data_IF_806273299430
#
_entry.id   IF_806273299430
#
_cell.length_a   1.000
_cell.length_b   1.000
_cell.length_c   1.000
_cell.angle_alpha   90.00
_cell.angle_beta   90.00
_cell.angle_gamma   90.00
#
_symmetry.space_group_name_H-M   'P 1'
#
loop_
_entity.id
_entity.type
_entity.pdbx_description
1 polymer ?
#
# COMPACT_ATOMS: atom_id res chain seq x y z
N UNK A 1 26.60 -14.11 -6.79
CA UNK A 1 26.88 -12.94 -5.96
C UNK A 1 25.83 -11.93 -5.72
N UNK A 2 26.12 -11.48 -7.50
CA UNK A 2 25.35 -10.03 -7.57
C UNK A 2 23.66 -9.75 -6.80
N UNK A 3 23.15 -10.95 -7.19
CA UNK A 3 21.43 -11.17 -6.60
C UNK A 3 21.91 -10.52 -4.92
N UNK A 4 22.64 -11.00 -4.75
CA UNK A 4 22.71 -10.74 -2.61
C UNK A 4 22.72 -8.90 -2.36
N UNK A 5 24.17 -8.65 -3.56
CA UNK A 5 24.36 -6.99 -3.65
C UNK A 5 23.16 -6.44 -4.21
N UNK A 6 22.09 -6.40 -4.91
CA UNK A 6 20.97 -6.40 -5.36
C UNK A 6 20.02 -6.11 -4.08
N UNK A 7 20.14 -6.74 -3.45
CA UNK A 7 18.92 -7.34 -2.21
C UNK A 7 19.53 -6.15 -1.29
N UNK A 8 20.95 -5.75 -0.82
CA UNK A 8 21.52 -5.01 -0.18
C UNK A 8 21.12 -3.90 -1.14
N UNK A 9 21.44 -3.29 -1.57
CA UNK A 9 21.20 -2.06 -2.68
C UNK A 9 19.86 -1.52 -2.35
N UNK A 10 18.48 -2.59 -2.51
CA UNK A 10 17.41 -1.70 -2.25
C UNK A 10 17.21 -1.67 -0.64
N UNK A 11 18.08 -2.76 0.28
CA UNK A 11 17.55 -2.43 1.63
C UNK A 11 18.08 -1.33 2.16
N UNK A 12 19.60 -1.09 2.38
CA UNK A 12 20.51 -0.22 2.83
C UNK A 12 20.20 1.18 2.48
N UNK A 13 19.72 1.61 1.80
CA UNK A 13 19.41 3.26 1.48
C UNK A 13 18.33 3.52 2.80
N UNK A 14 17.23 3.10 2.67
CA UNK A 14 15.52 2.46 3.31
C UNK A 14 15.99 2.41 5.02
N UNK A 15 16.85 1.90 5.34
CA UNK A 15 16.92 1.37 6.60
C UNK A 15 17.17 2.33 7.71
N UNK A 16 17.44 3.98 7.54
CA UNK A 16 17.67 5.07 8.72
C UNK A 16 16.12 5.95 8.93
N UNK A 17 15.62 6.08 7.88
CA UNK A 17 14.19 6.54 7.78
C UNK A 17 13.34 5.53 8.36
N UNK A 18 13.64 4.21 7.97
CA UNK A 18 13.03 2.94 8.46
C UNK A 18 12.85 3.32 9.83
N UNK A 19 14.12 2.61 10.55
CA UNK A 19 13.92 3.26 11.65
C UNK A 19 13.24 4.27 12.18
N UNK A 20 13.84 5.34 11.88
CA UNK A 20 13.46 6.46 12.67
C UNK A 20 11.93 6.89 12.99
N UNK A 21 10.92 5.88 11.91
CA UNK A 21 9.33 5.91 11.62
C UNK A 21 9.36 4.66 12.58
N UNK A 22 9.73 4.01 13.05
CA UNK A 22 9.47 2.86 13.43
C UNK A 22 9.40 2.57 14.93
N UNK A 23 10.95 2.72 15.33
CA UNK A 23 11.68 2.82 16.38
C UNK A 23 11.99 1.28 16.48
N UNK A 24 11.90 0.55 15.75
CA UNK A 24 11.82 -0.85 15.87
C UNK A 24 12.86 -1.68 14.30
N UNK A 25 14.25 -2.03 14.72
CA UNK A 25 15.05 -2.67 13.69
C UNK A 25 14.41 -3.55 12.59
N UNK A 26 13.73 -4.15 13.41
CA UNK A 26 12.95 -5.63 12.73
C UNK A 26 11.80 -4.68 11.78
N UNK A 27 10.89 -4.31 12.04
CA UNK A 27 10.26 -3.23 11.54
C UNK A 27 10.23 -2.14 10.11
N UNK A 28 11.92 -1.58 11.26
CA UNK A 28 12.54 -1.30 10.11
C UNK A 28 13.11 -1.84 8.54
N UNK A 29 13.26 -2.73 8.87
CA UNK A 29 14.22 -3.68 7.73
C UNK A 29 12.78 -4.08 6.82
N UNK A 30 11.53 -4.65 7.46
CA UNK A 30 10.78 -4.90 6.81
C UNK A 30 10.45 -3.93 5.62
N UNK A 31 10.14 -2.22 5.91
CA UNK A 31 9.78 -1.03 5.18
C UNK A 31 10.54 -0.69 4.41
N UNK A 32 12.16 -0.96 4.70
CA UNK A 32 13.44 -0.33 3.79
C UNK A 32 12.75 -0.27 2.46
N UNK A 33 12.79 -1.27 1.71
CA UNK A 33 12.88 -1.73 0.61
C UNK A 33 11.66 -0.73 -0.24
N UNK A 34 10.23 -0.80 0.73
CA UNK A 34 9.46 0.66 -0.07
C UNK A 34 10.06 2.11 0.22
N UNK A 35 10.71 2.48 1.14
CA UNK A 35 11.33 3.52 1.54
C UNK A 35 12.08 3.62 0.10
N UNK A 36 13.33 2.86 0.18
CA UNK A 36 14.19 3.33 -0.86
C UNK A 36 13.43 3.43 -2.34
N UNK A 37 12.44 2.21 -2.85
CA UNK A 37 11.74 2.90 -3.85
C UNK A 37 11.04 3.92 -4.11
N UNK A 38 10.48 4.18 -2.89
CA UNK A 38 9.72 5.67 -2.83
C UNK A 38 10.91 7.05 -3.61
N UNK A 39 12.15 6.86 -2.59
CA UNK A 39 12.90 7.50 -2.52
C UNK A 39 13.52 7.87 -4.33
N UNK A 40 13.71 6.32 -4.92
CA UNK A 40 13.98 6.30 -6.29
C UNK A 40 13.10 6.95 -7.15
N UNK A 41 12.04 6.83 -6.97
CA UNK A 41 10.46 7.15 -8.29
C UNK A 41 10.70 8.85 -7.76
N UNK A 42 10.94 9.04 -7.12
CA UNK A 42 11.08 10.82 -6.30
C UNK A 42 12.27 11.60 -7.44
N UNK A 43 13.49 10.09 -7.53
CA UNK A 43 14.57 11.00 -8.12
C UNK A 43 14.55 10.56 -9.84
N UNK A 44 13.43 9.36 -10.11
CA UNK A 44 13.31 9.75 -11.28
C UNK A 44 12.24 10.78 -11.78
N UNK A 45 11.47 11.11 -10.59
CA UNK A 45 10.41 12.82 -11.45
C UNK A 45 11.40 13.03 -11.23
N UNK A 46 12.31 13.57 -10.69
CA UNK A 46 13.34 14.96 -10.33
C UNK A 46 14.12 15.02 -11.78
N UNK A 47 14.39 13.53 -12.26
CA UNK A 47 15.47 13.63 -13.47
C UNK A 47 14.89 13.03 -14.98
N UNK A 48 13.66 13.40 -14.48
CA UNK A 48 12.71 13.36 -15.58
C UNK A 48 12.42 15.20 -16.01
N UNK A 49 12.01 16.00 -14.88
CA UNK A 49 11.50 17.41 -14.89
C UNK A 49 12.78 18.24 -15.08
N UNK A 50 14.29 17.83 -14.63
CA UNK A 50 14.92 18.96 -14.98
C UNK A 50 16.27 18.03 -15.99
N UNK A 51 16.22 16.87 -16.30
CA UNK A 51 17.70 16.34 -16.66
C UNK A 51 18.51 15.67 -15.81
N UNK A 52 19.53 15.13 -16.34
CA UNK A 52 21.10 14.32 -15.49
C UNK A 52 20.88 13.28 -15.18
N UNK A 53 21.55 12.50 -14.58
CA UNK A 53 21.35 11.30 -14.23
C UNK A 53 20.98 10.92 -13.23
N UNK A 54 19.80 9.62 -13.06
CA UNK A 54 19.30 8.86 -12.11
C UNK A 54 19.90 9.06 -10.70
N UNK A 55 21.38 8.66 -10.70
CA UNK A 55 21.97 8.19 -9.29
C UNK A 55 22.32 9.52 -8.69
N UNK A 56 22.33 10.73 -9.28
CA UNK A 56 22.68 11.90 -8.58
C UNK A 56 21.69 12.31 -8.08
N UNK A 57 20.56 12.23 -8.68
CA UNK A 57 19.28 12.65 -7.59
C UNK A 57 18.85 11.57 -6.67
N UNK A 58 19.30 10.38 -7.26
CA UNK A 58 18.93 9.33 -5.55
C UNK A 58 19.93 9.77 -4.51
N UNK A 59 21.30 10.01 -5.05
CA UNK A 59 21.99 10.34 -3.49
C UNK A 59 21.95 11.24 -2.97
N UNK A 60 21.64 11.99 -3.60
CA UNK A 60 20.86 13.61 -3.05
C UNK A 60 20.05 13.50 -2.07
N UNK A 61 18.41 12.89 -2.66
CA UNK A 61 17.36 12.35 -1.95
C UNK A 61 17.66 11.19 -0.66
N UNK A 62 18.58 10.40 -0.89
CA UNK A 62 19.02 9.43 -0.04
C UNK A 62 19.52 10.28 0.83
N UNK A 63 20.50 10.97 0.96
CA UNK A 63 21.14 12.10 2.10
C UNK A 63 19.94 13.02 2.94
N UNK A 64 18.93 13.56 2.00
CA UNK A 64 18.52 14.40 2.44
C UNK A 64 17.46 13.41 3.47
N UNK A 65 17.15 12.15 2.99
CA UNK A 65 16.19 10.95 4.00
C UNK A 65 16.62 10.73 5.46
N UNK A 66 17.99 10.81 4.87
CA UNK A 66 18.92 10.69 6.28
C UNK A 66 19.31 11.41 6.99
N UNK A 67 19.43 13.38 6.57
CA UNK A 67 19.22 13.89 7.75
C UNK A 67 17.85 14.40 8.23
N UNK A 68 16.70 13.60 7.75
CA UNK A 68 15.05 14.13 8.37
C UNK A 68 15.18 12.66 8.88
N UNK A 69 15.71 11.67 8.86
CA UNK A 69 15.99 10.46 9.97
C UNK A 69 16.36 10.76 11.23
N UNK A 70 18.19 11.80 10.69
CA UNK A 70 18.51 11.97 12.22
C UNK A 70 17.95 13.55 13.01
N UNK A 71 17.05 14.16 12.30
CA UNK A 71 16.28 15.27 13.22
C UNK A 71 15.37 14.33 13.71
N UNK A 72 14.25 13.57 13.10
CA UNK A 72 13.19 12.72 13.72
C UNK A 72 13.61 11.53 14.83
N UNK A 73 14.93 11.11 14.84
CA UNK A 73 15.65 10.40 16.14
C UNK A 73 16.09 11.30 17.14
N UNK A 74 16.63 12.58 16.67
CA UNK A 74 17.29 13.65 17.56
C UNK A 74 15.99 14.29 18.50
N UNK A 75 14.38 14.48 17.63
CA UNK A 75 13.72 15.12 18.60
C UNK A 75 12.74 14.16 19.06
N UNK A 76 12.88 12.72 19.05
CA UNK A 76 11.89 11.78 19.52
C UNK A 76 10.46 12.17 19.06
N UNK A 77 10.07 12.82 18.56
CA UNK A 77 8.55 12.71 18.03
C UNK A 77 7.81 11.66 17.62
N UNK A 78 8.61 10.52 17.03
CA UNK A 78 7.73 9.32 16.26
C UNK A 78 7.95 8.64 17.95
N UNK A 79 6.81 7.96 17.70
CA UNK A 79 6.16 6.86 19.22
C UNK A 79 6.93 5.76 18.47
N UNK A 80 7.65 4.56 19.37
CA UNK A 80 7.71 3.03 18.58
C UNK A 80 6.89 2.57 18.20
N UNK A 81 6.72 2.34 17.24
CA UNK A 81 5.72 0.95 16.66
C UNK A 81 5.91 0.49 17.35
N UNK A 82 3.91 -0.62 17.82
CA UNK A 82 4.15 -1.52 18.63
C UNK A 82 4.43 -2.84 18.22
N UNK A 83 5.13 -3.85 18.31
CA UNK A 83 5.57 -5.54 18.10
C UNK A 83 7.28 -5.09 17.74
N UNK A 84 7.17 -6.00 16.72
CA UNK A 84 8.47 -6.42 16.20
C UNK A 84 9.77 -6.62 17.15
N UNK A 85 9.41 -8.23 17.99
CA UNK A 85 10.19 -8.64 18.18
C UNK A 85 10.69 -9.82 17.19
N UNK A 86 12.28 -10.37 17.69
CA UNK A 86 12.72 -11.22 16.55
C UNK A 86 11.80 -12.78 16.58
N UNK A 87 10.64 -12.86 17.92
CA UNK A 87 9.58 -14.16 17.48
C UNK A 87 9.00 -13.75 16.64
N UNK A 88 8.19 -12.44 16.81
CA UNK A 88 7.37 -12.27 15.45
C UNK A 88 7.50 -12.15 13.91
N UNK A 89 8.78 -11.50 14.15
CA UNK A 89 9.46 -11.50 12.88
C UNK A 89 9.40 -12.77 12.22
N UNK A 90 10.12 -13.90 13.11
CA UNK A 90 10.09 -15.33 12.29
C UNK A 90 8.92 -15.79 12.18
N UNK A 91 7.65 -15.35 12.97
CA UNK A 91 6.08 -16.16 12.75
C UNK A 91 5.72 -15.36 11.96
N UNK A 92 5.77 -14.22 11.29
CA UNK A 92 5.71 -13.66 10.23
C UNK A 92 6.28 -13.79 8.55
N UNK A 93 7.65 -14.03 9.04
CA UNK A 93 8.48 -14.41 7.75
C UNK A 93 8.58 -15.91 7.68
N UNK A 94 8.77 -16.50 8.28
CA UNK A 94 8.94 -18.36 8.17
C UNK A 94 7.79 -18.88 7.01
N UNK A 95 6.57 -18.54 7.41
CA UNK A 95 5.76 -19.01 6.69
C UNK A 95 5.18 -18.61 5.12
N UNK A 96 6.46 -17.29 5.17
CA UNK A 96 6.12 -16.85 3.70
C UNK A 96 7.93 -16.86 2.97
N UNK A 97 8.61 -17.49 3.12
CA UNK A 97 9.91 -17.89 3.06
C UNK A 97 9.57 -18.88 1.42
N UNK A 98 9.03 -19.92 2.06
CA UNK A 98 8.95 -20.89 0.84
C UNK A 98 8.17 -20.13 -0.39
N UNK A 99 7.12 -19.23 -0.39
CA UNK A 99 6.69 -18.87 -1.68
C UNK A 99 7.88 -17.50 -2.06
N UNK A 100 8.81 -17.07 -1.19
CA UNK A 100 9.38 -16.11 -1.70
C UNK A 100 11.03 -16.90 -2.41
N UNK A 101 11.18 -18.29 -2.21
CA UNK A 101 12.06 -19.30 -3.08
C UNK A 101 11.68 -19.06 -4.46
N UNK A 102 10.65 -18.99 -4.98
CA UNK A 102 9.94 -18.93 -6.26
C UNK A 102 10.94 -17.65 -6.96
N UNK A 103 11.56 -16.43 -6.39
CA UNK A 103 12.46 -15.35 -7.19
C UNK A 103 13.75 -16.31 -7.68
N UNK A 104 14.04 -17.52 -7.60
CA UNK A 104 15.06 -18.18 -8.23
C UNK A 104 14.47 -19.48 -9.47
N UNK A 105 13.21 -18.76 -9.58
CA UNK A 105 12.70 -19.23 -10.84
C UNK A 105 13.49 -18.32 -12.27
N UNK A 106 13.75 -19.14 -13.50
CA UNK A 106 13.78 -18.12 -14.73
C UNK A 106 13.09 -16.32 -14.89
N UNK A 107 13.92 -15.40 -14.85
CA UNK A 107 13.03 -14.31 -15.08
C UNK A 107 13.02 -14.10 -16.61
N UNK A 108 11.80 -14.86 -16.83
CA UNK A 108 11.24 -14.71 -18.12
C UNK A 108 9.90 -14.40 -18.86
N UNK A 109 9.28 -13.73 -17.82
CA UNK A 109 8.01 -13.13 -17.64
C UNK A 109 8.22 -11.31 -18.57
N UNK A 110 6.99 -11.83 -19.82
CA UNK A 110 7.26 -10.71 -20.60
C UNK A 110 6.98 -9.62 -19.87
N UNK A 111 6.25 -9.08 -19.49
CA UNK A 111 6.13 -7.40 -18.60
C UNK A 111 6.94 -7.30 -18.05
N UNK A 112 8.11 -8.21 -16.94
CA UNK A 112 9.03 -7.79 -16.31
C UNK A 112 9.92 -7.82 -17.10
N UNK A 113 10.43 -7.48 -18.37
CA UNK A 113 11.31 -7.21 -19.34
C UNK A 113 10.54 -6.11 -19.67
N UNK A 114 9.54 -6.40 -20.64
CA UNK A 114 8.84 -5.17 -21.50
C UNK A 114 8.05 -3.65 -21.22
N UNK A 115 7.87 -4.24 -19.38
CA UNK A 115 7.79 -2.94 -18.84
C UNK A 115 8.42 -2.40 -17.60
N UNK A 116 8.82 -3.24 -16.59
CA UNK A 116 9.93 -2.25 -15.58
C UNK A 116 11.10 -2.73 -15.82
N UNK A 117 11.93 -3.99 -16.54
CA UNK A 117 13.29 -4.00 -16.89
C UNK A 117 13.65 -3.23 -17.67
N UNK A 118 12.53 -2.74 -19.02
CA UNK A 118 13.06 -2.05 -19.73
C UNK A 118 13.13 -0.71 -19.13
N UNK A 119 12.05 -0.55 -18.66
CA UNK A 119 12.41 1.20 -18.05
C UNK A 119 13.44 1.44 -17.21
N UNK A 120 13.57 0.54 -16.56
CA UNK A 120 15.09 0.74 -15.25
C UNK A 120 16.10 0.75 -16.22
N UNK A 121 15.90 0.33 -18.09
CA UNK A 121 17.08 0.62 -18.49
C UNK A 121 17.10 2.50 -19.14
N UNK A 122 15.67 2.44 -19.06
CA UNK A 122 15.60 3.93 -19.53
C UNK A 122 15.95 5.25 -18.62
N UNK A 123 15.97 5.01 -17.47
CA UNK A 123 16.35 5.78 -16.46
C UNK A 123 18.30 5.34 -15.96
N UNK A 124 18.67 4.22 -16.43
CA UNK A 124 19.81 4.29 -16.00
C UNK A 124 20.65 4.83 -16.70
N UNK A 125 20.19 5.02 -18.21
CA UNK A 125 21.22 6.37 -19.20
C UNK A 125 21.01 7.64 -19.01
N UNK A 126 20.04 8.17 -17.98
CA UNK A 126 19.69 9.31 -17.63
C UNK A 126 18.47 10.30 -18.38
N UNK A 127 18.01 11.49 -17.98
CA UNK A 127 16.99 12.05 -18.21
C UNK A 127 16.95 12.30 -19.49
N UNK A 128 17.49 12.81 -20.84
CA UNK A 128 17.23 12.77 -21.62
C UNK A 128 17.33 11.14 -22.70
N UNK A 129 17.90 10.49 -22.70
CA UNK A 129 17.52 9.23 -23.10
C UNK A 129 16.46 8.57 -23.01
N UNK A 130 15.68 8.88 -21.30
CA UNK A 130 14.76 8.34 -21.14
C UNK A 130 13.19 9.09 -21.34
N UNK A 131 13.51 10.48 -21.54
CA UNK A 131 12.26 11.12 -22.26
C UNK A 131 12.15 10.78 -23.82
N UNK A 132 13.32 10.77 -24.36
CA UNK A 132 13.59 10.21 -25.74
C UNK A 132 13.06 8.76 -25.89
N UNK A 133 13.24 7.69 -24.72
CA UNK A 133 12.46 6.42 -25.13
C UNK A 133 10.89 6.41 -24.60
N UNK A 134 10.45 7.40 -23.95
CA UNK A 134 8.78 6.99 -22.95
C UNK A 134 8.49 7.86 -24.12
N UNK A 135 8.57 8.60 -25.13
CA UNK A 135 7.72 9.51 -26.25
C UNK A 135 8.08 8.93 -27.64
N UNK A 136 9.01 7.39 -27.67
CA UNK A 136 9.32 7.00 -28.91
C UNK A 136 7.72 5.35 -29.47
N UNK A 137 6.72 6.15 -30.05
CA UNK A 137 5.85 5.21 -30.72
C UNK A 137 6.14 3.75 -30.63
N UNK A 138 7.58 3.45 -31.26
CA UNK A 138 7.83 2.43 -30.93
C UNK A 138 7.86 1.55 -29.91
N UNK A 139 8.21 2.37 -28.68
CA UNK A 139 8.59 1.67 -27.52
C UNK A 139 6.92 1.70 -26.94
N UNK A 140 5.99 2.96 -26.98
CA UNK A 140 5.13 3.25 -26.11
C UNK A 140 3.79 2.14 -26.74
N UNK A 141 4.03 1.57 -27.57
CA UNK A 141 2.90 0.73 -28.12
C UNK A 141 2.60 -0.47 -27.30
N UNK A 142 3.81 -1.03 -26.24
CA UNK A 142 3.49 -2.21 -25.23
C UNK A 142 4.47 -1.92 -24.47
N UNK A 143 4.95 -1.28 -23.73
CA UNK A 143 5.99 -0.94 -22.45
C UNK A 143 4.81 -0.30 -21.64
N UNK A 144 3.64 0.27 -21.36
CA UNK A 144 2.63 1.25 -20.85
C UNK A 144 3.94 2.42 -19.99
N UNK A 145 4.38 3.08 -21.30
CA UNK A 145 5.66 4.40 -20.52
C UNK A 145 5.19 5.11 -19.78
N UNK A 146 3.52 5.37 -19.67
CA UNK A 146 3.07 6.24 -18.70
C UNK A 146 2.99 5.81 -16.91
N UNK A 147 2.91 4.17 -16.99
CA UNK A 147 3.54 3.37 -15.84
C UNK A 147 4.55 4.41 -14.45
N UNK A 148 3.71 4.37 -13.19
CA UNK A 148 4.46 4.83 -12.48
C UNK A 148 5.80 4.19 -11.74
N UNK A 149 7.12 5.26 -11.38
CA UNK A 149 8.24 4.77 -11.61
C UNK A 149 8.74 3.86 -10.65
N UNK A 150 7.95 3.42 -9.41
CA UNK A 150 8.69 2.89 -8.14
C UNK A 150 10.08 1.58 -8.84
N UNK A 151 9.41 0.43 -9.49
CA UNK A 151 9.77 -0.55 -9.19
C UNK A 151 10.83 -0.68 -10.53
N UNK A 152 10.73 0.17 -12.25
CA UNK A 152 11.53 0.67 -12.65
C UNK A 152 13.00 1.17 -12.00
N UNK A 153 12.24 2.26 -11.32
CA UNK A 153 13.65 3.67 -10.52
C UNK A 153 14.37 2.53 -9.60
N UNK A 154 13.70 1.63 -8.54
CA UNK A 154 14.27 0.99 -8.16
C UNK A 154 15.60 0.11 -8.73
N UNK A 155 15.29 -0.70 -9.95
CA UNK A 155 16.27 -1.41 -10.19
C UNK A 155 17.20 -0.48 -10.76
N UNK A 156 16.67 1.03 -11.70
CA UNK A 156 17.50 1.08 -12.35
C UNK A 156 18.74 2.22 -11.03
N UNK A 157 18.33 2.26 -9.77
CA UNK A 157 19.64 2.31 -9.07
C UNK A 157 20.13 1.13 -9.06
N UNK A 158 19.98 0.14 -8.70
CA UNK A 158 20.34 -1.02 -8.64
C UNK A 158 21.59 -0.89 -10.02
N UNK A 159 20.73 -0.94 -11.15
CA UNK A 159 21.82 -1.44 -11.77
C UNK A 159 23.02 -0.02 -11.77
N UNK A 160 22.47 0.95 -11.44
CA UNK A 160 23.78 2.01 -11.52
C UNK A 160 24.99 1.65 -10.00
N UNK A 161 24.95 1.10 -9.29
CA UNK A 161 25.53 0.71 -8.52
C UNK A 161 26.56 -0.74 -8.81
N UNK A 162 25.75 -1.41 -9.78
CA UNK A 162 26.16 -3.24 -9.29
C UNK A 162 26.69 -3.12 -11.09
N UNK A 163 27.44 -3.74 -11.69
CA UNK A 163 27.67 -3.90 -12.92
C UNK A 163 26.75 -4.99 -14.05
N UNK A 164 26.61 -4.30 -14.98
CA UNK A 164 26.59 -5.12 -16.09
C UNK A 164 24.82 -5.86 -15.96
N UNK A 165 23.91 -4.90 -15.57
CA UNK A 165 22.32 -4.23 -15.89
C UNK A 165 21.81 -5.74 -16.14
N UNK A 166 21.75 -6.98 -15.14
CA UNK A 166 21.34 -7.96 -15.23
C UNK A 166 20.13 -8.22 -14.62
N UNK A 167 19.26 -9.00 -15.19
CA UNK A 167 17.91 -9.60 -14.88
C UNK A 167 17.77 -10.07 -13.99
N UNK A 168 18.85 -10.53 -13.10
CA UNK A 168 18.69 -11.39 -12.04
C UNK A 168 18.23 -10.35 -10.73
N UNK A 169 19.15 -9.21 -10.84
CA UNK A 169 19.42 -8.63 -9.84
C UNK A 169 17.88 -7.23 -10.07
N UNK A 170 17.25 -7.59 -11.44
CA UNK A 170 15.85 -6.73 -11.75
C UNK A 170 15.21 -7.51 -10.87
N UNK A 171 14.81 -8.83 -10.96
CA UNK A 171 13.85 -9.71 -10.65
C UNK A 171 13.60 -9.93 -8.92
N UNK A 172 15.10 -9.74 -8.13
CA UNK A 172 15.44 -9.77 -6.76
C UNK A 172 14.69 -8.50 -6.16
N UNK A 173 15.31 -7.50 -6.57
CA UNK A 173 14.87 -6.09 -6.79
C UNK A 173 13.75 -5.72 -6.54
N UNK A 174 12.57 -6.28 -7.56
CA UNK A 174 10.99 -6.16 -7.43
C UNK A 174 10.91 -7.13 -6.43
N UNK A 175 11.29 -8.23 -6.32
CA UNK A 175 10.68 -9.44 -4.98
C UNK A 175 10.65 -8.82 -4.10
N UNK A 176 11.97 -8.12 -3.72
CA UNK A 176 11.85 -7.28 -2.49
C UNK A 176 11.07 -6.35 -2.16
N UNK A 177 10.75 -5.42 -3.15
CA UNK A 177 9.59 -4.69 -3.19
C UNK A 177 8.35 -5.23 -2.97
N UNK A 178 8.06 -6.35 -3.69
CA UNK A 178 6.66 -6.69 -3.33
C UNK A 178 6.89 -7.81 -1.93
N UNK A 179 7.70 -8.22 -1.35
CA UNK A 179 7.77 -8.92 -0.03
C UNK A 179 7.36 -8.12 1.07
N UNK A 180 8.43 -6.53 0.64
CA UNK A 180 8.36 -5.41 1.76
C UNK A 180 6.57 -5.06 1.78
N UNK A 181 5.98 -5.08 0.77
CA UNK A 181 4.68 -4.58 0.48
C UNK A 181 3.56 -5.55 1.53
N UNK A 182 3.86 -6.50 1.39
CA UNK A 182 3.43 -8.22 1.77
C UNK A 182 3.48 -8.09 3.50
N UNK A 183 4.38 -8.12 3.61
CA UNK A 183 5.31 -7.99 5.35
C UNK A 183 4.33 -6.73 5.84
N UNK A 184 4.99 -5.43 5.24
CA UNK A 184 3.96 -4.22 5.94
C UNK A 184 2.76 -4.53 5.83
N UNK A 185 1.75 -5.12 4.82
CA UNK A 185 0.62 -5.49 4.84
C UNK A 185 0.08 -6.58 6.35
N UNK A 186 0.65 -7.86 6.27
CA UNK A 186 0.65 -8.44 7.41
C UNK A 186 0.67 -7.86 8.88
N UNK A 187 1.78 -6.99 8.69
CA UNK A 187 1.74 -6.11 10.37
C UNK A 187 0.77 -5.46 10.13
N UNK A 188 0.30 -4.94 9.40
CA UNK A 188 -0.93 -4.03 9.37
C UNK A 188 -2.44 -4.92 9.80
N UNK A 189 -2.57 -5.98 9.50
CA UNK A 189 -3.58 -6.95 9.73
C UNK A 189 -3.11 -7.56 10.96
N UNK A 190 -1.77 -7.79 11.58
CA UNK A 190 -1.42 -7.92 13.04
C UNK A 190 -1.91 -6.84 13.46
N UNK A 191 -1.41 -5.61 13.41
CA UNK A 191 -2.21 -4.27 14.42
C UNK A 191 -3.48 -3.78 14.29
N UNK A 192 -4.27 -4.00 13.46
CA UNK A 192 -5.30 -3.97 13.20
C UNK A 192 -6.04 -5.56 14.44
N UNK A 193 -5.83 -6.44 14.36
CA UNK A 193 -6.34 -7.52 14.83
C UNK A 193 -5.36 -7.99 16.56
N UNK A 194 -4.47 -6.84 17.26
CA UNK A 194 -4.26 -6.37 18.28
C UNK A 194 -4.66 -7.09 19.23
N UNK A 195 -6.14 -7.23 19.49
CA UNK A 195 -6.86 -7.11 20.85
C UNK A 195 -7.62 -8.45 20.97
N UNK A 196 -7.06 -9.82 19.70
CA UNK A 196 -7.29 -11.00 19.54
C UNK A 196 -6.35 -11.51 20.24
N UNK A 197 -6.78 -12.61 20.59
CA UNK A 197 -5.74 -13.64 20.92
C UNK A 197 -4.78 -14.05 19.47
N UNK A 198 -3.04 -13.97 20.59
CA UNK A 198 -2.22 -14.11 19.69
C UNK A 198 -1.69 -14.95 18.39
N UNK A 199 -2.59 -16.09 18.60
CA UNK A 199 -2.29 -17.06 17.76
C UNK A 199 -3.26 -16.58 16.72
N UNK A 200 -4.89 -16.15 16.97
CA UNK A 200 -5.59 -15.66 16.11
C UNK A 200 -5.13 -14.35 14.93
N UNK A 201 -4.76 -13.29 16.04
CA UNK A 201 -4.26 -12.29 15.11
C UNK A 201 -3.23 -12.64 14.06
N UNK A 202 -2.11 -13.71 15.12
CA UNK A 202 -0.91 -13.88 13.84
C UNK A 202 -1.24 -14.60 12.56
N UNK A 203 -2.07 -15.67 12.78
CA UNK A 203 -2.63 -16.70 11.65
C UNK A 203 -3.50 -15.73 10.91
N UNK A 204 -4.58 -15.05 11.52
CA UNK A 204 -5.28 -14.20 10.42
C UNK A 204 -4.25 -13.48 9.22
N UNK A 205 -2.98 -12.68 10.00
CA UNK A 205 -2.42 -11.85 9.41
C UNK A 205 -1.72 -12.63 8.00
N UNK A 206 -0.55 -13.77 8.66
CA UNK A 206 -0.29 -14.64 7.80
C UNK A 206 -1.10 -14.83 6.68
N UNK A 207 -2.21 -15.20 6.98
CA UNK A 207 -3.21 -15.62 5.99
C UNK A 207 -3.39 -15.15 5.14
N UNK A 208 -3.65 -13.62 5.37
CA UNK A 208 -3.88 -12.27 4.18
C UNK A 208 -2.82 -12.46 3.56
N UNK A 209 -1.61 -12.41 4.13
CA UNK A 209 -0.03 -12.07 3.15
C UNK A 209 0.06 -12.89 2.54
N UNK A 210 -0.62 -14.50 2.99
CA UNK A 210 -0.62 -15.42 1.40
C UNK A 210 -1.51 -15.78 0.63
N UNK A 211 -2.14 -14.73 1.02
CA UNK A 211 -3.52 -14.47 -0.64
C UNK A 211 -2.95 -13.23 -1.69
N UNK A 212 -1.73 -12.88 -1.30
CA UNK A 212 -1.44 -12.38 -2.10
C UNK A 212 -0.44 -13.35 -3.31
N UNK A 213 -0.50 -14.93 -3.03
CA UNK A 213 -0.65 -15.48 -4.38
C UNK A 213 -1.48 -16.45 -4.55
N UNK A 214 -2.82 -15.69 -4.46
CA UNK A 214 -3.93 -16.54 -4.83
C UNK A 214 -4.39 -16.58 -6.11
N UNK A 215 -4.15 -15.41 -6.93
CA UNK A 215 -4.95 -14.91 -8.18
C UNK A 215 -3.55 -15.53 -9.58
N UNK A 216 -3.01 -14.80 -8.96
CA UNK A 216 -1.63 -15.03 -9.69
C UNK A 216 -0.19 -14.73 -9.22
N UNK A 217 0.13 -15.86 -8.64
CA UNK A 217 1.51 -15.92 -7.78
C UNK A 217 3.44 -15.75 -8.84
N UNK A 218 2.90 -16.05 -10.00
CA UNK A 218 3.96 -15.49 -10.68
C UNK A 218 4.38 -14.34 -10.80
N UNK A 219 3.47 -13.56 -10.35
CA UNK A 219 3.32 -11.37 -10.04
C UNK A 219 4.30 -11.41 -8.98
N UNK A 220 4.46 -12.35 -8.10
CA UNK A 220 5.00 -11.80 -6.75
C UNK A 220 6.33 -11.33 -6.49
N UNK A 221 7.12 -12.14 -7.02
CA UNK A 221 8.42 -12.58 -7.20
C UNK A 221 8.86 -12.32 -8.48
N UNK A 222 8.26 -12.72 -9.81
CA UNK A 222 8.51 -12.50 -11.06
C UNK A 222 9.07 -11.23 -11.70
N UNK A 223 9.13 -10.08 -10.84
CA UNK A 223 8.92 -8.30 -11.61
C UNK A 223 8.09 -7.89 -11.55
N UNK A 224 7.13 -8.57 -11.51
CA UNK A 224 5.57 -7.59 -12.14
C UNK A 224 5.76 -6.53 -10.44
N UNK A 225 4.76 -5.65 -10.90
CA UNK A 225 3.99 -4.77 -9.44
C UNK A 225 3.15 -5.16 -9.23
N UNK A 226 2.21 -5.82 -9.61
CA UNK A 226 0.86 -6.28 -9.46
C UNK A 226 0.67 -6.89 -7.35
N UNK A 227 1.16 -7.27 -6.70
CA UNK A 227 0.93 -7.88 -5.54
C UNK A 227 1.84 -6.83 -5.09
N UNK A 228 2.62 -5.79 -4.96
CA UNK A 228 3.10 -4.43 -4.79
C UNK A 228 2.14 -3.59 -4.92
N UNK A 229 1.71 -3.08 -5.60
CA UNK A 229 0.47 -2.44 -5.61
C UNK A 229 -0.74 -2.78 -4.63
N UNK A 230 -1.41 -4.06 -4.97
CA UNK A 230 -2.43 -4.46 -4.20
C UNK A 230 -1.83 -4.57 -3.07
N UNK A 231 -1.04 -5.22 -2.47
CA UNK A 231 -0.84 -5.34 -0.82
C UNK A 231 -0.72 -4.06 -0.06
N UNK A 232 0.04 -3.39 -0.90
CA UNK A 232 0.39 -1.84 -0.44
C UNK A 232 -0.90 -1.19 0.14
N UNK A 233 -2.23 -1.10 -0.95
CA UNK A 233 -3.45 -0.70 -0.89
C UNK A 233 -4.01 -1.19 0.29
N UNK A 234 -4.32 -2.44 0.34
CA UNK A 234 -4.79 -2.82 1.48
C UNK A 234 -4.15 -2.76 2.61
N UNK A 235 -3.28 -2.69 2.52
CA UNK A 235 -2.21 -2.63 3.92
C UNK A 235 -2.41 -0.51 4.75
N UNK A 236 -2.73 0.00 3.54
CA UNK A 236 -3.03 1.76 3.55
C UNK A 236 -4.16 1.60 3.91
N UNK A 237 -5.51 0.65 3.60
CA UNK A 237 -6.61 0.88 3.46
C UNK A 237 -6.99 0.48 5.19
N UNK A 238 -6.25 -0.72 5.85
CA UNK A 238 -6.44 -1.54 6.53
C UNK A 238 -5.81 -0.23 8.04
N UNK A 239 -5.23 -0.14 8.01
CA UNK A 239 -4.28 1.29 8.76
C UNK A 239 -5.28 2.49 8.80
N UNK A 240 -5.51 3.31 7.75
CA UNK A 240 -6.20 4.35 7.75
C UNK A 240 -7.76 4.06 7.94
N UNK A 241 -8.64 2.89 7.91
CA UNK A 241 -9.94 2.98 7.62
C UNK A 241 -10.62 2.25 8.81
N UNK A 242 -9.64 1.42 9.45
CA UNK A 242 -10.03 0.77 10.83
C UNK A 242 -9.42 0.95 12.09
N UNK A 243 -8.27 1.70 11.94
CA UNK A 243 -7.51 2.63 12.95
C UNK A 243 -8.78 3.03 14.08
N UNK A 244 -8.36 3.31 15.23
CA UNK A 244 -9.32 3.89 16.40
C UNK A 244 -8.54 5.55 15.76
N UNK A 245 -7.41 5.24 15.52
CA UNK A 245 -6.73 7.30 15.35
C UNK A 245 -5.31 6.79 14.62
N UNK A 246 -6.09 6.87 12.92
CA UNK A 246 -5.42 6.44 11.99
C UNK A 246 -4.07 7.45 11.68
N UNK A 247 -4.48 8.92 11.99
CA UNK A 247 -3.17 9.48 12.07
C UNK A 247 -2.28 9.37 13.21
N UNK A 248 -2.26 8.95 13.90
CA UNK A 248 -1.44 9.23 15.52
C UNK A 248 -0.19 8.93 15.05
N UNK A 249 -0.16 7.62 13.60
CA UNK A 249 1.37 7.06 13.83
C UNK A 249 1.18 6.84 11.85
N UNK A 250 1.11 8.46 11.18
CA UNK A 250 0.59 7.99 9.41
C UNK A 250 1.61 7.74 8.85
N UNK A 251 2.37 7.44 9.26
CA UNK A 251 3.85 6.92 8.39
C UNK A 251 3.80 5.92 7.46
N UNK A 252 3.68 4.95 8.12
CA UNK A 252 3.85 3.37 7.88
C UNK A 252 2.32 3.58 6.31
N UNK A 253 1.03 3.93 7.07
CA UNK A 253 0.46 3.53 5.89
C UNK A 253 -0.01 4.97 4.76
N UNK A 254 0.78 6.15 5.21
CA UNK A 254 0.85 7.25 4.16
C UNK A 254 2.34 6.44 2.69
N UNK A 255 3.29 5.50 3.68
CA UNK A 255 4.29 5.31 3.07
C UNK A 255 3.90 3.99 1.88
N UNK A 256 2.99 2.95 2.22
CA UNK A 256 2.66 2.20 1.39
C UNK A 256 1.13 2.66 0.59
N UNK A 257 0.57 3.95 0.91
CA UNK A 257 -0.12 4.66 -0.17
C UNK A 257 0.65 4.87 -1.45
N UNK A 258 2.20 5.44 -0.78
CA UNK A 258 2.44 5.84 -1.58
C UNK A 258 3.46 5.26 -2.68
N UNK A 259 3.79 3.94 -2.26
CA UNK A 259 4.10 2.76 -2.71
C UNK A 259 3.46 2.67 -3.58
N UNK A 260 1.74 2.45 -3.67
CA UNK A 260 0.65 1.87 -4.48
C UNK A 260 0.54 3.05 -5.50
N UNK A 261 0.66 3.91 -5.20
CA UNK A 261 0.36 5.69 -6.06
C UNK A 261 1.68 5.68 -6.97
N UNK A 262 2.74 5.21 -6.64
CA UNK A 262 4.04 5.29 -8.04
C UNK A 262 4.52 3.98 -8.39
N UNK A 263 3.65 2.63 -8.01
CA UNK A 263 4.13 1.28 -8.48
C UNK A 263 3.06 1.14 -10.18
N UNK A 264 1.97 1.78 -10.10
CA UNK A 264 0.96 1.30 -11.31
C UNK A 264 0.09 1.60 -11.15
N UNK A 265 -0.35 2.29 -12.12
CA UNK A 265 -1.81 2.72 -12.69
C UNK A 265 -3.34 2.79 -11.98
N UNK A 266 -3.26 1.38 -11.59
CA UNK A 266 -4.38 0.70 -10.81
C UNK A 266 -4.10 0.87 -9.86
N UNK A 267 -2.61 0.95 -9.07
CA UNK A 267 -2.10 1.48 -7.63
C UNK A 267 -2.33 3.23 -7.31
N UNK A 268 -2.11 3.39 -8.52
CA UNK A 268 -2.48 5.46 -8.48
C UNK A 268 -4.46 5.83 -8.14
N UNK A 269 -4.76 4.91 -9.27
CA UNK A 269 -6.45 4.97 -9.03
C UNK A 269 -6.97 4.55 -7.96
N UNK A 270 -6.64 3.24 -7.25
CA UNK A 270 -6.89 2.56 -5.81
C UNK A 270 -5.99 3.59 -4.75
N UNK A 271 -5.03 4.49 -4.63
CA UNK A 271 -4.78 5.21 -3.97
C UNK A 271 -5.41 6.56 -3.85
N UNK A 272 -5.91 6.82 -5.06
CA UNK A 272 -6.94 8.03 -4.78
C UNK A 272 -8.16 7.40 -4.09
N UNK A 273 -8.75 6.26 -4.54
CA UNK A 273 -9.50 5.86 -3.76
C UNK A 273 -9.94 6.07 -2.58
N UNK A 274 -8.92 5.11 -1.73
CA UNK A 274 -8.49 5.07 -0.66
C UNK A 274 -8.39 6.73 0.37
N UNK A 275 -7.93 7.71 -0.92
CA UNK A 275 -7.75 8.93 -0.06
C UNK A 275 -8.67 9.27 0.21
N UNK A 276 -9.99 9.46 -1.50
CA UNK A 276 -11.37 10.00 -0.53
C UNK A 276 -12.15 9.34 0.18
N UNK A 277 -12.09 7.60 0.34
CA UNK A 277 -12.69 7.34 1.27
C UNK A 277 -12.20 7.92 3.02
N UNK A 278 -11.10 7.64 2.97
CA UNK A 278 -10.76 8.22 4.37
C UNK A 278 -10.95 9.39 4.39
N UNK A 279 -11.01 10.45 3.36
CA UNK A 279 -11.33 12.11 3.54
C UNK A 279 -13.07 12.39 4.02
N UNK A 280 -13.38 11.14 3.63
CA UNK A 280 -15.08 11.39 3.91
C UNK A 280 -15.09 10.71 5.42
N UNK A 281 -14.82 9.30 5.73
CA UNK A 281 -14.65 8.64 6.94
C UNK A 281 -14.08 10.17 7.88
N UNK A 282 -13.53 10.84 7.68
CA UNK A 282 -12.80 12.06 8.54
C UNK A 282 -12.94 12.98 8.40
N UNK A 283 -14.31 13.56 7.80
CA UNK A 283 -14.69 14.74 7.35
C UNK A 283 -14.81 15.68 8.65
N UNK A 284 -14.76 15.20 9.63
CA UNK A 284 -14.22 16.05 10.75
C UNK A 284 -13.07 16.58 11.48
N UNK A 285 -12.62 15.71 11.11
CA UNK A 285 -10.63 15.81 10.85
C UNK A 285 -10.18 16.07 9.27
N UNK A 286 -10.88 16.87 8.58
CA UNK A 286 -10.24 17.32 7.18
C UNK A 286 -8.69 18.34 7.27
N UNK A 287 -8.71 18.50 8.31
CA UNK A 287 -7.04 19.08 8.44
C UNK A 287 -5.85 18.17 9.11
N UNK A 288 -6.03 16.99 9.16
CA UNK A 288 -4.97 15.72 8.98
C UNK A 288 -5.84 14.91 8.19
N UNK A 289 -6.60 14.35 7.96
CA UNK A 289 -7.03 13.64 6.66
C UNK A 289 -6.44 14.26 5.32
N UNK A 290 -6.11 15.67 4.97
CA UNK A 290 -5.60 16.30 3.49
C UNK A 290 -4.17 15.30 3.13
N UNK A 291 -3.58 14.77 4.14
CA UNK A 291 -1.97 14.27 4.05
C UNK A 291 -1.88 13.16 3.37
N UNK A 292 -2.99 12.42 3.49
CA UNK A 292 -3.29 11.44 2.67
C UNK A 292 -3.20 11.77 1.13
N UNK A 293 -3.54 12.96 0.40
CA UNK A 293 -3.54 13.60 -0.93
C UNK A 293 -2.06 13.45 -0.83
N UNK A 294 -1.34 13.69 -0.23
CA UNK A 294 0.34 13.66 -0.61
C UNK A 294 0.80 12.45 -1.72
N UNK A 295 0.67 10.95 -1.39
CA UNK A 295 0.68 10.00 -1.67
C UNK A 295 0.03 10.09 -3.34
N UNK A 296 -0.95 10.64 -3.35
CA UNK A 296 -2.01 10.74 -4.37
C UNK A 296 -0.93 11.52 -5.64
N UNK A 297 -1.25 13.13 -4.91
CA UNK A 297 -0.08 14.13 -5.58
C UNK A 297 1.13 13.35 -6.10
N UNK A 298 2.15 12.79 -5.60
CA UNK A 298 3.39 12.90 -5.80
C UNK A 298 2.65 11.15 -7.72
N UNK A 299 1.70 10.64 -7.40
CA UNK A 299 1.38 9.86 -8.63
C UNK A 299 1.21 10.61 -9.66
N UNK A 300 0.04 11.77 -9.50
CA UNK A 300 -0.15 12.70 -10.11
C UNK A 300 0.57 13.46 -11.24
N UNK A 301 1.88 13.96 -10.48
CA UNK A 301 2.89 14.52 -10.36
C UNK A 301 3.70 13.64 -11.76
N UNK A 302 4.04 12.65 -11.79
CA UNK A 302 4.27 11.28 -12.52
C UNK A 302 3.42 11.17 -13.82
N UNK A 303 2.39 11.09 -13.50
CA UNK A 303 1.53 10.92 -14.60
C UNK A 303 1.55 12.20 -15.56
N UNK A 304 1.72 13.70 -15.08
CA UNK A 304 1.67 14.86 -15.70
C UNK A 304 3.29 14.95 -16.32
N UNK A 305 4.12 14.34 -15.86
CA UNK A 305 5.46 14.18 -16.37
C UNK A 305 5.62 13.63 -17.57
N UNK A 306 5.07 12.36 -17.11
CA UNK A 306 5.46 11.13 -18.28
C UNK A 306 4.75 12.05 -19.38
N UNK A 307 3.80 12.18 -19.81
CA UNK A 307 2.50 12.51 -20.52
C UNK A 307 3.16 13.35 -21.12
N UNK A 308 3.57 14.67 -20.51
CA UNK A 308 4.09 15.48 -21.10
C UNK A 308 5.72 15.17 -21.76
N UNK A 309 6.08 14.60 -21.62
CA UNK A 309 7.57 13.66 -22.28
C UNK A 309 7.12 12.70 -23.42
N UNK A 310 5.58 12.49 -23.51
CA UNK A 310 5.42 11.77 -25.02
C UNK A 310 4.71 10.26 -24.44
N UNK A 311 4.68 9.99 -23.06
CA UNK A 311 4.06 8.59 -22.84
C UNK A 311 2.83 8.60 -23.18
N UNK A 312 2.19 7.29 -23.54
CA UNK A 312 1.17 7.16 -23.82
C UNK A 312 0.16 6.39 -23.09
N UNK A 313 -0.95 6.23 -21.79
CA UNK A 313 -1.45 5.57 -21.43
C UNK A 313 -2.46 4.61 -22.29
N UNK A 314 -2.75 3.44 -22.05
CA UNK A 314 -3.88 2.75 -21.94
C UNK A 314 -5.13 2.76 -22.10
N UNK A 315 -5.26 4.08 -21.39
CA UNK A 315 -7.13 4.29 -21.32
C UNK A 315 -6.97 5.91 -21.98
N UNK A 316 -7.16 5.26 -23.50
CA UNK A 316 -7.84 6.26 -24.44
C UNK A 316 -9.32 6.05 -24.13
N UNK A 317 -10.03 6.76 -23.13
CA UNK A 317 -11.26 6.95 -23.28
C UNK A 317 -12.10 7.38 -24.53
N UNK A 318 -12.52 6.22 -25.00
CA UNK A 318 -13.45 6.16 -26.52
C UNK A 318 -14.97 6.13 -26.37
N UNK A 319 -15.33 7.28 -26.02
CA UNK A 319 -16.69 7.63 -25.59
C UNK A 319 -17.69 7.15 -26.92
N UNK A 320 -17.19 6.87 -28.21
CA UNK A 320 -17.72 5.38 -28.87
C UNK A 320 -18.18 4.34 -28.44
N UNK A 321 -17.54 3.65 -27.81
CA UNK A 321 -17.43 2.23 -27.54
C UNK A 321 -18.55 2.18 -26.27
N UNK A 322 -18.92 3.57 -26.00
CA UNK A 322 -20.20 3.00 -24.46
C UNK A 322 -21.53 3.04 -25.49
N UNK A 323 -21.61 3.15 -27.22
CA UNK A 323 -22.72 3.16 -27.61
C UNK A 323 -22.79 1.67 -28.35
N UNK A 324 -24.37 0.67 -28.29
CA UNK A 324 -24.40 -0.25 -28.30
C UNK A 324 -24.33 -1.82 -28.23
N UNK A 325 -24.59 -2.41 -29.50
CA UNK A 325 -24.57 -3.99 -28.42
C UNK A 325 -22.98 -4.31 -28.00
N UNK A 326 -21.88 -3.71 -28.46
CA UNK A 326 -20.44 -3.92 -28.00
C UNK A 326 -20.31 -3.83 -26.77
N UNK A 327 -20.78 -2.44 -25.87
CA UNK A 327 -20.71 -1.97 -24.45
C UNK A 327 -21.33 -3.47 -23.68
N UNK A 328 -22.48 -3.80 -24.23
CA UNK A 328 -23.64 -4.89 -23.14
C UNK A 328 -22.38 -6.06 -23.38
N UNK A 329 -21.74 -6.70 -24.51
CA UNK A 329 -20.94 -7.60 -24.61
C UNK A 329 -19.68 -7.77 -23.57
N UNK A 330 -19.31 -6.39 -23.91
CA UNK A 330 -18.25 -6.01 -23.03
C UNK A 330 -18.37 -6.14 -21.78
N UNK A 331 -19.06 -5.46 -21.07
CA UNK A 331 -19.59 -5.42 -20.44
C UNK A 331 -20.01 -6.57 -18.87
N UNK A 332 -20.24 -7.59 -20.00
CA UNK A 332 -20.70 -9.03 -19.82
C UNK A 332 -19.65 -9.99 -19.36
N UNK A 333 -18.67 -9.87 -21.18
CA UNK A 333 -17.70 -10.71 -20.41
C UNK A 333 -16.73 -10.30 -19.44
N UNK A 334 -16.27 -8.82 -18.84
CA UNK A 334 -15.63 -8.39 -18.18
C UNK A 334 -16.34 -8.65 -17.06
N UNK A 335 -17.49 -8.68 -16.34
CA UNK A 335 -17.85 -9.17 -15.31
C UNK A 335 -17.93 -10.56 -15.11
N UNK A 336 -18.17 -11.53 -16.15
CA UNK A 336 -18.09 -12.99 -15.46
C UNK A 336 -16.61 -13.15 -15.75
N UNK A 337 -15.32 -12.69 -16.39
CA UNK A 337 -13.86 -12.46 -15.90
C UNK A 337 -13.52 -12.35 -14.29
N UNK A 338 -14.08 -10.93 -13.69
CA UNK A 338 -14.32 -10.78 -12.54
C UNK A 338 -14.38 -11.42 -11.77
N UNK A 339 -16.07 -11.81 -11.62
CA UNK A 339 -16.38 -13.28 -11.18
C UNK A 339 -15.75 -14.58 -10.92
N UNK A 340 -15.16 -14.79 -12.14
CA UNK A 340 -14.11 -16.15 -12.41
C UNK A 340 -12.91 -15.80 -11.21
N UNK A 341 -12.47 -14.92 -11.17
CA UNK A 341 -10.84 -14.61 -10.62
C UNK A 341 -10.95 -14.32 -8.97
N UNK A 342 -12.14 -13.41 -8.64
CA UNK A 342 -12.37 -12.89 -7.18
C UNK A 342 -13.81 -13.32 -6.83
N UNK A 343 -14.73 -13.53 -7.33
CA UNK A 343 -16.36 -13.94 -7.20
C UNK A 343 -16.36 -14.56 -5.62
N UNK A 344 -15.84 -15.77 -5.81
CA UNK A 344 -15.98 -17.02 -4.32
C UNK A 344 -15.16 -16.28 -3.12
N UNK A 345 -13.93 -15.39 -3.66
CA UNK A 345 -13.70 -14.32 -2.30
C UNK A 345 -14.55 -13.28 -1.95
N UNK A 346 -14.98 -12.39 -2.39
CA UNK A 346 -15.77 -11.06 -2.24
C UNK A 346 -17.34 -12.26 -1.66
N UNK A 347 -17.40 -12.84 -2.12
CA UNK A 347 -19.06 -13.51 -1.61
C UNK A 347 -18.67 -13.71 -0.35
N UNK A 348 -17.66 -14.72 -0.53
CA UNK A 348 -17.79 -15.11 1.36
C UNK A 348 -17.04 -14.16 2.05
N UNK A 349 -16.00 -13.52 1.94
CA UNK A 349 -15.69 -12.52 2.27
C UNK A 349 -17.17 -11.05 3.04
N UNK A 350 -17.48 -10.56 2.15
CA UNK A 350 -19.01 -9.82 2.54
C UNK A 350 -19.81 -10.59 2.75
N UNK A 351 -20.24 -11.80 2.85
CA UNK A 351 -21.19 -13.04 4.00
C UNK A 351 -20.54 -12.71 5.46
N UNK A 352 -19.01 -12.95 5.72
CA UNK A 352 -18.41 -12.53 6.75
C UNK A 352 -18.86 -11.11 7.13
N UNK A 353 -18.85 -10.28 6.43
CA UNK A 353 -18.63 -8.60 6.90
C UNK A 353 -20.40 -8.44 6.93
N UNK A 354 -20.95 -9.20 7.00
CA UNK A 354 -22.76 -8.93 7.13
C UNK A 354 -23.09 -9.51 8.15
N UNK A 355 -22.34 -10.60 8.48
CA UNK A 355 -22.48 -11.54 9.40
C UNK A 355 -21.99 -11.30 11.03
N UNK A 356 -21.16 -10.72 10.59
CA UNK A 356 -20.30 -10.15 11.65
C UNK A 356 -20.76 -8.88 11.84
N UNK A 357 -21.85 -7.84 11.21
CA UNK A 357 -21.94 -7.16 11.22
C UNK A 357 -23.53 -6.83 12.32
N UNK A 358 -24.26 -8.01 11.74
CA UNK A 358 -25.21 -8.01 12.58
C UNK A 358 -24.97 -8.81 14.04
N UNK A 359 -23.89 -9.58 13.84
CA UNK A 359 -23.48 -10.77 15.52
C UNK A 359 -22.57 -9.99 16.51
N UNK A 360 -21.80 -8.99 16.01
CA UNK A 360 -20.70 -8.76 16.37
C UNK A 360 -20.46 -7.47 16.59
N UNK A 361 -21.38 -6.08 16.31
CA UNK A 361 -20.63 -4.74 15.84
C UNK A 361 -20.80 -3.93 17.14
N UNK A 362 -20.95 -4.66 17.90
CA UNK A 362 -21.40 -3.97 19.28
C UNK A 362 -20.05 -4.40 19.79
N UNK A 363 -19.61 -5.59 19.57
CA UNK A 363 -18.05 -6.06 20.21
C UNK A 363 -17.07 -5.42 19.33
N UNK A 364 -17.51 -5.16 18.03
CA UNK A 364 -16.48 -4.48 17.60
C UNK A 364 -16.46 -2.78 17.36
N UNK A 365 -16.83 -1.95 17.42
CA UNK A 365 -17.26 -1.11 18.61
C UNK A 365 -16.47 -0.11 19.82
N UNK A 366 -16.96 -1.65 20.52
CA UNK A 366 -15.92 -1.45 22.33
C UNK A 366 -14.15 -1.97 21.68
N UNK A 367 -14.33 -2.66 21.01
CA UNK A 367 -12.59 -2.91 20.48
C UNK A 367 -12.05 -1.68 19.62
N UNK A 368 -12.85 -0.62 19.03
CA UNK A 368 -12.69 0.48 18.72
C UNK A 368 -12.10 0.56 17.35
N UNK A 369 -12.83 -0.56 16.42
CA UNK A 369 -12.21 -0.97 15.13
C UNK A 369 -13.35 0.03 14.00
N UNK A 370 -12.55 0.50 13.14
CA UNK A 370 -13.47 1.16 11.86
C UNK A 370 -14.70 0.47 11.43
N UNK A 371 -15.55 1.39 10.76
CA UNK A 371 -16.98 -0.37 10.18
C UNK A 371 -16.79 -0.69 8.72
N UNK A 372 -16.53 -2.22 8.47
CA UNK A 372 -16.63 -2.90 7.46
C UNK A 372 -16.64 -1.84 6.36
N UNK A 373 -17.45 -1.22 5.95
CA UNK A 373 -18.33 -0.29 5.10
C UNK A 373 -17.31 0.29 4.32
N UNK A 374 -16.42 1.22 4.78
CA UNK A 374 -15.42 1.91 4.33
C UNK A 374 -14.08 0.94 3.70
N UNK A 375 -13.85 -0.15 3.64
CA UNK A 375 -13.28 -1.22 2.76
C UNK A 375 -13.96 -1.35 1.72
N UNK A 376 -15.23 -2.23 1.94
CA UNK A 376 -15.73 -2.59 0.96
C UNK A 376 -16.68 -1.30 0.06
N UNK A 377 -16.28 0.26 0.27
CA UNK A 377 -16.61 1.02 -0.45
C UNK A 377 -15.45 1.30 -1.48
N UNK A 378 -14.36 1.15 -1.24
CA UNK A 378 -12.93 0.96 -1.52
C UNK A 378 -12.87 0.08 -2.61
N UNK A 379 -13.22 -1.35 -2.23
CA UNK A 379 -13.75 -1.87 -3.29
C UNK A 379 -14.22 -2.43 -4.43
N UNK A 380 -15.59 -1.61 -4.02
CA UNK A 380 -16.63 -1.48 -5.03
C UNK A 380 -16.17 -0.37 -6.01
N UNK A 381 -15.73 1.28 -5.26
CA UNK A 381 -15.25 1.90 -6.30
C UNK A 381 -14.06 1.49 -6.98
N UNK A 382 -13.42 0.09 -6.76
CA UNK A 382 -12.25 -0.04 -7.87
C UNK A 382 -12.57 -0.94 -8.69
N UNK A 383 -13.61 -1.71 -8.25
CA UNK A 383 -14.39 -2.33 -9.13
C UNK A 383 -14.88 -2.26 -10.66
N UNK A 384 -15.55 -0.87 -9.69
CA UNK A 384 -16.38 0.08 -11.09
C UNK A 384 -15.59 0.65 -11.61
N UNK A 385 -14.08 1.19 -11.48
CA UNK A 385 -13.26 1.75 -12.30
C UNK A 385 -12.44 0.95 -13.03
N UNK A 386 -12.39 -0.31 -13.11
CA UNK A 386 -11.71 -1.12 -13.68
C UNK A 386 -12.58 -1.86 -14.27
N UNK A 387 -14.38 -1.99 -14.16
CA UNK A 387 -15.25 -2.34 -15.48
C UNK A 387 -15.26 -1.28 -16.26
N UNK A 388 -15.06 -0.41 -15.89
CA UNK A 388 -15.44 1.36 -16.89
C UNK A 388 -13.84 0.77 -17.67
N UNK A 389 -13.01 0.84 -17.18
CA UNK A 389 -11.79 0.93 -17.89
C UNK A 389 -11.72 -0.40 -19.24
N UNK A 390 -12.40 -1.52 -18.57
CA UNK A 390 -12.79 -2.82 -19.88
C UNK A 390 -13.39 -2.55 -20.73
N UNK A 391 -14.55 -1.66 -20.44
CA UNK A 391 -15.69 -1.32 -20.94
C UNK A 391 -14.94 -0.71 -22.34
N UNK A 392 -14.33 0.64 -21.97
CA UNK A 392 -14.17 1.64 -22.96
C UNK A 392 -13.42 1.66 -23.39
N UNK A 393 -11.93 0.86 -23.49
CA UNK A 393 -11.17 0.27 -23.84
C UNK A 393 -10.90 -0.18 -25.72
N UNK A 394 -9.92 0.95 -26.20
CA UNK A 394 -9.48 0.77 -27.47
C UNK A 394 -9.04 -1.28 -28.14
N UNK A 395 -8.21 -1.54 -26.61
CA UNK A 395 -7.64 -3.07 -26.46
C UNK A 395 -8.57 -3.94 -26.91
N UNK A 396 -8.16 -4.54 -27.63
CA UNK A 396 -8.90 -6.01 -27.96
C UNK A 396 -9.28 -6.50 -26.48
N UNK A 397 -10.46 -6.79 -25.98
CA UNK A 397 -11.07 -7.11 -24.68
C UNK A 397 -10.53 -8.45 -24.23
N UNK A 398 -10.56 -9.45 -25.25
CA UNK A 398 -10.07 -11.23 -25.10
C UNK A 398 -8.32 -10.92 -24.41
N UNK A 399 -7.70 -10.48 -25.26
CA UNK A 399 -6.49 -10.59 -25.12
C UNK A 399 -6.08 -10.05 -24.08
N UNK A 400 -6.73 -8.72 -23.53
CA UNK A 400 -6.72 -7.98 -21.99
C UNK A 400 -6.61 -8.79 -20.90
N UNK A 401 -8.09 -8.97 -20.75
CA UNK A 401 -8.88 -9.90 -20.27
C UNK A 401 -7.70 -11.15 -19.91
N UNK A 402 -7.31 -11.53 -20.72
CA UNK A 402 -6.72 -13.37 -20.70
C UNK A 402 -5.05 -12.36 -19.80
N UNK A 403 -4.73 -11.83 -19.91
CA UNK A 403 -3.29 -10.94 -19.68
C UNK A 403 -3.38 -10.42 -18.23
N UNK A 404 -4.35 -9.61 -18.28
CA UNK A 404 -4.60 -8.90 -16.43
C UNK A 404 -5.43 -9.09 -15.84
N UNK A 405 -6.35 -10.32 -15.88
CA UNK A 405 -7.54 -10.04 -14.92
C UNK A 405 -7.12 -10.66 -14.07
N UNK A 406 -6.42 -11.46 -13.59
CA UNK A 406 -6.39 -12.49 -12.17
C UNK A 406 -5.04 -11.84 -11.63
N UNK A 407 -4.29 -10.86 -12.22
CA UNK A 407 -3.50 -9.67 -11.59
C UNK A 407 -4.16 -8.47 -10.97
N UNK A 408 -5.21 -7.64 -11.72
CA UNK A 408 -5.68 -6.53 -10.65
C UNK A 408 -6.77 -6.88 -10.37
N UNK A 409 -7.20 -8.35 -10.01
CA UNK A 409 -8.63 -8.86 -9.33
C UNK A 409 -7.95 -8.85 -8.03
N UNK A 410 -6.44 -8.98 -7.83
CA UNK A 410 -5.70 -9.43 -6.67
C UNK A 410 -5.92 -8.56 -5.29
N UNK A 411 -6.28 -7.33 -5.63
CA UNK A 411 -6.92 -6.15 -4.72
C UNK A 411 -8.23 -6.66 -4.20
N UNK A 412 -9.06 -7.14 -4.42
CA UNK A 412 -10.21 -7.99 -4.43
C UNK A 412 -10.43 -8.78 -2.97
N UNK A 413 -9.42 -9.86 -3.83
CA UNK A 413 -9.10 -11.10 -2.92
C UNK A 413 -8.46 -10.53 -1.65
N UNK A 414 -7.51 -9.95 -1.39
CA UNK A 414 -6.74 -9.37 -0.60
C UNK A 414 -7.41 -8.85 0.60
N UNK A 415 -8.25 -7.80 0.12
CA UNK A 415 -9.23 -7.29 0.59
C UNK A 415 -10.50 -8.14 1.23
N UNK A 416 -11.09 -8.65 1.08
CA UNK A 416 -11.62 -9.88 0.93
C UNK A 416 -11.54 -10.65 2.54
N UNK A 417 -10.33 -11.11 1.95
CA UNK A 417 -9.66 -11.63 3.39
C UNK A 417 -8.86 -10.79 4.62
N UNK A 418 -8.52 -9.65 4.25
CA UNK A 418 -8.52 -9.01 4.92
C UNK A 418 -9.68 -8.59 6.35
N UNK A 419 -11.08 -8.49 5.35
CA UNK A 419 -12.31 -8.00 6.23
C UNK A 419 -12.48 -9.61 6.90
N UNK A 420 -12.57 -10.57 6.41
CA UNK A 420 -12.80 -11.69 7.04
C UNK A 420 -12.00 -12.04 8.45
N UNK A 421 -10.48 -11.67 8.18
CA UNK A 421 -9.24 -11.86 9.32
C UNK A 421 -10.07 -10.64 10.60
N UNK A 422 -10.57 -9.72 10.44
CA UNK A 422 -10.49 -8.50 11.32
C UNK A 422 -11.72 -9.02 11.79
N UNK A 423 -12.64 -9.53 11.47
CA UNK A 423 -14.17 -10.47 11.78
C UNK A 423 -13.50 -11.61 12.27
N UNK A 424 -13.18 -12.44 12.05
CA UNK A 424 -12.54 -13.95 12.90
C UNK A 424 -11.96 -12.98 14.38
N UNK A 425 -10.53 -12.36 14.03
CA UNK A 425 -10.34 -11.50 15.27
C UNK A 425 -11.09 -10.77 15.96
N UNK A 426 -12.16 -10.11 15.66
CA UNK A 426 -13.28 -9.62 16.94
C UNK A 426 -13.98 -10.96 16.92
N UNK A 427 -14.15 -11.55 16.66
CA UNK A 427 -15.09 -12.83 17.41
C UNK A 427 -14.68 -13.63 18.80
N UNK A 428 -13.19 -13.70 18.48
CA UNK A 428 -12.09 -14.39 19.29
C UNK A 428 -11.85 -13.00 20.41
N UNK A 429 -11.56 -12.28 20.30
CA UNK A 429 -11.36 -10.68 21.09
C UNK A 429 -12.04 -11.03 22.44
N UNK A 430 -11.09 -10.84 23.77
CA UNK A 430 -11.90 -11.15 25.01
C UNK A 430 -12.80 -9.74 25.10
N UNK A 431 -14.14 -9.60 25.61
CA UNK A 431 -14.51 -8.54 25.54
C UNK A 431 -13.98 -7.89 27.07
N UNK A 432 -13.21 -6.69 27.13
CA UNK A 432 -12.83 -5.72 27.96
C UNK A 432 -13.67 -5.69 29.43
N UNK A 433 -13.34 -6.13 30.11
CA UNK A 433 -14.28 -6.50 31.41
C UNK A 433 -14.31 -5.07 31.60
N UNK A 434 -15.84 -4.40 31.76
CA UNK A 434 -16.38 -3.64 32.75
C UNK A 434 -15.05 -2.69 33.74
N UNK A 435 -14.48 -1.77 33.17
CA UNK A 435 -13.87 -1.43 33.93
C UNK A 435 -15.27 -1.14 34.90
N UNK A 436 -14.87 -1.99 36.75
CA UNK A 436 -16.19 -1.18 37.39
C UNK A 436 -16.40 0.18 37.79
N UNK A 437 -17.03 0.75 37.37
CA UNK A 437 -17.16 1.78 37.05
C UNK A 437 -16.89 2.74 38.06
N UNK A 438 -15.68 3.68 37.87
CA UNK A 438 -15.06 4.15 38.89
C UNK A 438 -16.30 4.90 39.72
N UNK A 439 -16.42 4.09 40.84
CA UNK A 439 -17.76 5.08 41.60
C UNK A 439 -17.41 6.17 41.81
N UNK A 440 -18.47 7.16 40.86
CA UNK A 440 -18.08 8.51 40.26
C UNK A 440 -17.38 9.35 41.74
N UNK A 441 -16.26 9.61 41.47
CA UNK A 441 -16.03 9.82 43.11
C UNK A 441 -16.58 10.89 43.68
N UNK A 442 -17.33 11.19 43.93
CA UNK A 442 -18.17 11.93 44.52
C UNK A 442 -17.48 13.29 44.67
N UNK A 443 -17.28 13.74 44.25
CA UNK A 443 -16.50 15.24 44.54
C UNK A 443 -16.34 15.60 45.53
N UNK A 444 -15.43 15.11 46.63
CA UNK A 444 -15.53 15.71 47.89
C UNK A 444 -15.02 17.23 47.75
N UNK A 445 -16.13 17.64 48.62
CA UNK A 445 -16.55 19.17 48.32
C UNK A 445 -14.87 19.34 48.94
N UNK A 446 -14.00 20.73 47.98
CA UNK A 446 -12.88 20.69 49.02
C UNK A 446 -13.13 21.62 50.03
N UNK A 447 -12.17 20.32 51.22
CA UNK A 447 -12.10 20.96 52.21
C UNK A 447 -11.53 22.24 52.15
N UNK A 448 -12.24 23.38 52.46
CA UNK A 448 -11.82 24.70 52.36
C UNK A 448 -12.99 25.77 51.83
N UNK A 449 -13.70 25.29 51.23
CA UNK A 449 -14.82 26.57 51.09
C UNK A 449 -15.98 26.77 52.15
N UNK A 450 -15.26 27.34 53.30
CA UNK A 450 -15.92 27.94 54.47
C UNK A 450 -16.78 28.94 53.86
N UNK A 451 -17.77 28.38 54.53
CA UNK A 451 -18.78 30.27 54.37
C UNK A 451 -18.40 31.24 54.94
N UNK A 452 -19.24 32.40 54.33
CA UNK A 452 -18.18 33.87 55.00
C UNK A 452 -19.27 34.07 55.54
N UNK A 453 -20.32 33.44 56.29
CA UNK A 453 -21.81 33.47 56.52
C UNK A 453 -21.36 33.96 57.74
N UNK A 454 -20.91 34.34 59.04
CA UNK A 454 -21.28 34.66 60.48
C UNK A 454 -19.80 35.76 60.79
N UNK A 455 -19.97 36.82 60.17
CA UNK A 455 -19.36 38.25 60.48
C UNK A 455 -19.99 39.43 60.16
N UNK A 456 -20.18 39.77 61.63
CA UNK A 456 -20.94 41.03 61.76
C UNK A 456 -22.56 41.50 61.92
N UNK A 457 -23.15 41.15 63.07
CA UNK A 457 -23.70 42.24 63.75
C UNK A 457 -24.38 42.14 65.28
N UNK A 458 -23.21 42.61 65.74
CA UNK A 458 -23.67 42.69 67.38
C UNK A 458 -22.83 44.30 67.50
N UNK A 459 -24.59 45.05 67.98
CA UNK A 459 -24.21 46.04 68.71
C UNK A 459 -24.03 47.57 67.81
N UNK A 460 -24.45 48.88 68.50
CA UNK A 460 -25.32 48.95 69.29
C UNK A 460 -26.45 49.46 68.19
#
# INVERSE_FOLDING_TARGET
MTPFLAILAVFAPGIPLGYALTRNALTATVAAPLITGVTAALGTILMLATGGPLLAWSAGLFLAQWAVAGVLLVRRTVAPLPGGTWAEARWLFLPLTPMFLEVLAPPILWDSHSIWWLHAGYFSWGGDFARAAMGNPAVTAFSHTDYPPLTSATTSVVWGVLPGANVWDAQFASAALSFSAIACLVYAVRRITEQAPVVVSRTAAVGVGLAAWSTAPYTVVGGMADALWATSVVGAALLLLFGRKPFAQPALPLLMLAAAALSKNEGYVAAGIVALVVTVRERRNLRRAWVVWLPFAAGQVWSTIAHHVGAVGDVHFRVDTLRGHDAVHRFGTTLAAMWHEAGLYAVLGLAVAVLGGLLLRRRRERLGLGSDVWLWLVVAAYVSSLMVTYVVTPIDLNWWIITSMDRVMLLVVLAACASAAVWAAAACSPLPLEEPAVPEQRAVPPEGALSPELAGSEAP
#
